data_IF_289451451440
#
_entry.id   IF_289451451440
#
_cell.length_a   1.000
_cell.length_b   1.000
_cell.length_c   1.000
_cell.angle_alpha   90.00
_cell.angle_beta   90.00
_cell.angle_gamma   90.00
#
_symmetry.space_group_name_H-M   'P 1'
#
loop_
_entity.id
_entity.type
_entity.pdbx_description
1 polymer ?
2 non-polymer ?
3 non-polymer ?
4 non-polymer ?
5 non-polymer ?
6 non-polymer ?
7 water ?
#
# COMPACT_ATOMS: atom_id res chain seq x y z
N UNK A 1 23.92 1.82 4.65
CA UNK A 1 24.22 0.37 4.93
C UNK A 1 23.12 -0.52 4.36
N UNK A 2 23.37 -1.13 3.23
CA UNK A 2 22.49 -2.28 2.84
C UNK A 2 22.83 -3.47 3.72
N UNK A 3 21.90 -3.98 4.55
CA UNK A 3 22.23 -5.20 5.32
C UNK A 3 22.33 -6.50 4.47
N UNK A 4 23.10 -7.49 4.92
CA UNK A 4 23.11 -8.80 4.23
C UNK A 4 21.78 -9.51 4.48
N UNK A 5 21.34 -10.34 3.52
CA UNK A 5 20.03 -11.02 3.61
C UNK A 5 20.07 -11.95 4.79
N UNK A 6 19.06 -11.83 5.67
CA UNK A 6 18.91 -12.80 6.78
C UNK A 6 18.15 -14.06 6.26
N UNK A 7 18.74 -14.64 5.25
CA UNK A 7 18.13 -15.79 4.58
C UNK A 7 19.08 -16.36 3.53
N UNK A 8 18.86 -17.65 3.21
CA UNK A 8 19.41 -18.25 1.98
C UNK A 8 18.36 -18.25 0.88
N UNK A 9 18.71 -17.78 -0.30
CA UNK A 9 17.84 -17.99 -1.46
C UNK A 9 17.66 -19.45 -1.75
N UNK A 10 16.42 -19.88 -1.98
CA UNK A 10 16.23 -21.37 -2.26
C UNK A 10 15.54 -21.58 -3.60
N UNK A 11 14.68 -20.64 -4.02
CA UNK A 11 13.97 -20.81 -5.33
C UNK A 11 14.04 -19.49 -6.10
N UNK A 12 14.46 -19.56 -7.35
CA UNK A 12 14.61 -18.31 -8.17
C UNK A 12 13.74 -18.43 -9.42
N UNK A 13 13.29 -17.28 -9.92
CA UNK A 13 12.57 -17.18 -11.19
C UNK A 13 13.56 -16.50 -12.22
N UNK A 14 14.07 -17.26 -13.20
CA UNK A 14 15.08 -16.68 -14.15
C UNK A 14 14.51 -15.54 -14.90
N UNK A 15 15.37 -14.54 -15.16
CA UNK A 15 14.93 -13.36 -15.91
C UNK A 15 16.04 -13.16 -16.93
N UNK A 16 15.68 -13.10 -18.21
CA UNK A 16 16.73 -12.98 -19.20
C UNK A 16 17.35 -11.58 -19.23
N UNK A 17 18.63 -11.51 -19.61
CA UNK A 17 19.32 -10.18 -19.76
C UNK A 17 19.19 -9.80 -21.22
N UNK A 18 18.61 -8.63 -21.51
CA UNK A 18 18.22 -8.22 -22.91
C UNK A 18 19.35 -7.28 -23.38
N UNK A 19 19.46 -7.07 -24.68
CA UNK A 19 20.32 -6.04 -25.20
C UNK A 19 19.60 -4.70 -25.28
N UNK A 20 20.40 -3.63 -25.35
CA UNK A 20 19.78 -2.33 -25.55
C UNK A 20 18.91 -2.31 -26.80
N UNK A 21 19.38 -2.89 -27.91
CA UNK A 21 18.53 -2.86 -29.15
C UNK A 21 17.24 -3.61 -28.99
N UNK A 22 17.30 -4.71 -28.27
CA UNK A 22 16.06 -5.44 -28.03
C UNK A 22 15.05 -4.54 -27.24
N UNK A 23 15.53 -3.88 -26.21
CA UNK A 23 14.63 -3.07 -25.35
C UNK A 23 14.08 -1.89 -26.08
N UNK A 24 14.94 -1.29 -26.94
CA UNK A 24 14.46 -0.21 -27.85
C UNK A 24 13.30 -0.70 -28.69
N UNK A 25 13.41 -1.87 -29.30
CA UNK A 25 12.29 -2.41 -30.08
C UNK A 25 11.11 -2.75 -29.21
N UNK A 26 11.39 -3.30 -28.03
CA UNK A 26 10.30 -3.63 -27.16
C UNK A 26 9.40 -2.44 -26.72
N UNK A 27 10.05 -1.37 -26.32
CA UNK A 27 9.35 -0.19 -25.80
C UNK A 27 8.51 0.47 -26.94
N UNK A 28 9.04 0.49 -28.15
CA UNK A 28 8.20 0.87 -29.34
C UNK A 28 6.99 -0.01 -29.55
N UNK A 29 7.18 -1.33 -29.49
CA UNK A 29 6.09 -2.22 -29.67
C UNK A 29 5.02 -2.02 -28.58
N UNK A 30 5.44 -1.64 -27.37
CA UNK A 30 4.46 -1.41 -26.32
C UNK A 30 4.07 0.06 -26.27
N UNK A 31 4.25 0.80 -27.38
CA UNK A 31 3.68 2.13 -27.46
C UNK A 31 4.23 3.08 -26.39
N UNK A 32 5.54 3.00 -26.09
CA UNK A 32 6.16 3.83 -25.09
C UNK A 32 5.33 3.79 -23.76
N UNK A 33 4.86 2.58 -23.46
CA UNK A 33 4.03 2.40 -22.28
C UNK A 33 4.48 1.06 -21.57
N UNK A 34 5.31 1.16 -20.50
CA UNK A 34 5.82 -0.04 -19.80
C UNK A 34 4.67 -0.92 -19.30
N UNK A 35 3.47 -0.36 -19.07
CA UNK A 35 2.37 -1.26 -18.68
C UNK A 35 2.07 -2.32 -19.74
N UNK A 36 2.48 -2.06 -20.97
CA UNK A 36 2.16 -2.99 -22.02
C UNK A 36 3.33 -3.87 -22.30
N UNK A 37 4.42 -3.76 -21.52
CA UNK A 37 5.57 -4.72 -21.75
C UNK A 37 5.31 -6.13 -21.18
N UNK A 38 5.92 -7.15 -21.82
CA UNK A 38 5.79 -8.49 -21.25
C UNK A 38 6.66 -8.49 -20.01
N UNK A 39 6.20 -9.16 -18.93
CA UNK A 39 6.99 -9.32 -17.74
C UNK A 39 8.35 -9.89 -18.02
N UNK A 40 8.41 -10.83 -18.95
CA UNK A 40 9.69 -11.40 -19.23
C UNK A 40 10.74 -10.45 -19.86
N UNK A 41 10.29 -9.34 -20.46
CA UNK A 41 11.19 -8.32 -21.01
C UNK A 41 11.55 -7.25 -20.01
N UNK A 42 11.09 -7.42 -18.78
CA UNK A 42 11.47 -6.45 -17.74
C UNK A 42 12.50 -7.06 -16.81
N UNK A 43 13.65 -6.42 -16.67
CA UNK A 43 14.69 -6.98 -15.79
C UNK A 43 14.39 -6.75 -14.30
N UNK A 44 14.03 -5.50 -13.95
CA UNK A 44 13.73 -5.12 -12.57
C UNK A 44 12.35 -4.47 -12.58
N UNK A 45 11.35 -5.15 -11.99
CA UNK A 45 9.99 -4.72 -12.15
C UNK A 45 9.61 -4.00 -10.86
N UNK A 46 9.44 -2.65 -10.94
CA UNK A 46 9.22 -1.85 -9.71
C UNK A 46 7.85 -1.26 -9.82
N UNK A 47 7.04 -1.89 -10.64
CA UNK A 47 5.67 -1.46 -10.80
C UNK A 47 4.89 -1.45 -9.48
N UNK A 48 4.98 -2.56 -8.75
CA UNK A 48 4.30 -2.61 -7.44
C UNK A 48 4.93 -3.61 -6.51
N UNK A 49 4.83 -3.37 -5.17
CA UNK A 49 5.17 -4.41 -4.17
C UNK A 49 3.98 -5.26 -3.72
N UNK A 50 2.79 -5.01 -4.29
CA UNK A 50 1.58 -5.67 -3.79
C UNK A 50 1.52 -7.07 -4.45
N UNK A 51 1.84 -8.09 -3.67
CA UNK A 51 1.70 -9.50 -4.11
C UNK A 51 2.80 -10.02 -5.01
N UNK A 52 3.88 -9.28 -5.14
CA UNK A 52 5.01 -9.56 -6.03
C UNK A 52 6.24 -10.04 -5.26
N UNK A 53 6.10 -10.15 -3.92
CA UNK A 53 7.26 -10.49 -3.09
C UNK A 53 7.54 -11.99 -2.97
N UNK A 54 8.72 -12.32 -2.48
CA UNK A 54 9.05 -13.70 -2.22
C UNK A 54 8.38 -14.16 -0.94
N UNK A 55 8.44 -15.48 -0.68
CA UNK A 55 7.89 -15.98 0.60
C UNK A 55 8.90 -17.00 1.13
N UNK A 56 8.69 -17.41 2.37
CA UNK A 56 9.58 -18.35 3.04
C UNK A 56 9.19 -19.79 2.64
N UNK A 57 10.10 -20.71 2.90
CA UNK A 57 9.89 -22.13 2.67
C UNK A 57 8.66 -22.63 3.41
N UNK A 58 8.48 -22.27 4.65
CA UNK A 58 7.31 -22.75 5.41
C UNK A 58 6.00 -22.20 4.83
N UNK A 59 6.06 -20.98 4.36
CA UNK A 59 4.85 -20.45 3.74
C UNK A 59 4.45 -21.16 2.48
N UNK A 60 5.44 -21.42 1.63
CA UNK A 60 5.16 -22.12 0.35
C UNK A 60 4.69 -23.55 0.63
N UNK A 61 5.33 -24.23 1.60
CA UNK A 61 4.96 -25.63 1.94
C UNK A 61 3.50 -25.66 2.46
N UNK A 62 3.06 -24.63 3.19
CA UNK A 62 1.64 -24.58 3.74
C UNK A 62 0.59 -24.64 2.64
N UNK A 63 0.93 -24.21 1.43
CA UNK A 63 -0.04 -24.32 0.28
C UNK A 63 -0.42 -25.71 -0.01
N UNK A 64 0.45 -26.69 0.34
CA UNK A 64 0.15 -28.14 0.24
C UNK A 64 -0.61 -28.82 1.40
N UNK A 65 -1.17 -28.04 2.30
CA UNK A 65 -1.81 -28.62 3.48
C UNK A 65 -3.25 -28.10 3.58
N UNK A 66 -3.81 -27.67 2.45
CA UNK A 66 -5.18 -27.05 2.51
C UNK A 66 -6.31 -28.00 2.77
N UNK A 67 -7.26 -27.57 3.60
CA UNK A 67 -8.52 -28.27 3.82
C UNK A 67 -9.52 -27.41 3.06
N UNK A 68 -10.00 -27.97 1.97
CA UNK A 68 -10.88 -27.19 1.07
C UNK A 68 -12.35 -27.21 1.44
N UNK A 69 -12.67 -27.63 2.64
CA UNK A 69 -14.10 -27.70 3.03
C UNK A 69 -14.75 -26.34 2.96
N UNK A 70 -16.01 -26.32 2.52
CA UNK A 70 -16.78 -25.11 2.43
C UNK A 70 -16.95 -24.46 3.83
N UNK A 71 -17.19 -25.22 4.89
CA UNK A 71 -17.27 -24.62 6.20
C UNK A 71 -16.55 -25.54 7.19
N UNK A 72 -16.07 -24.93 8.24
CA UNK A 72 -15.37 -25.71 9.26
C UNK A 72 -13.95 -26.16 8.90
N UNK A 73 -13.33 -25.47 7.95
CA UNK A 73 -12.00 -25.88 7.46
C UNK A 73 -10.97 -25.67 8.57
N UNK A 74 -10.14 -26.68 8.78
CA UNK A 74 -8.97 -26.48 9.66
C UNK A 74 -7.98 -25.41 9.19
N UNK A 75 -7.99 -25.06 7.90
CA UNK A 75 -7.14 -24.03 7.32
C UNK A 75 -7.67 -22.68 7.70
N UNK A 76 -9.00 -22.53 7.66
CA UNK A 76 -9.62 -21.32 8.21
C UNK A 76 -9.26 -21.22 9.72
N UNK A 77 -9.42 -22.30 10.48
CA UNK A 77 -9.10 -22.26 11.89
C UNK A 77 -7.64 -21.90 12.18
N UNK A 78 -6.72 -22.45 11.41
CA UNK A 78 -5.31 -22.09 11.60
C UNK A 78 -5.08 -20.61 11.35
N UNK A 79 -5.70 -20.09 10.29
CA UNK A 79 -5.64 -18.66 10.08
C UNK A 79 -6.30 -17.82 11.19
N UNK A 80 -7.46 -18.22 11.70
CA UNK A 80 -8.05 -17.46 12.79
C UNK A 80 -7.13 -17.55 14.03
N UNK A 81 -6.50 -18.73 14.20
CA UNK A 81 -5.68 -18.93 15.41
C UNK A 81 -4.44 -17.98 15.36
N UNK A 82 -3.87 -17.80 14.15
CA UNK A 82 -2.71 -16.89 13.97
C UNK A 82 -3.18 -15.46 14.33
N UNK A 83 -4.37 -15.06 13.85
CA UNK A 83 -4.89 -13.70 14.17
C UNK A 83 -5.05 -13.54 15.68
N UNK A 84 -5.58 -14.58 16.31
CA UNK A 84 -5.86 -14.52 17.74
C UNK A 84 -4.54 -14.37 18.52
N UNK A 85 -3.53 -15.12 18.13
CA UNK A 85 -2.25 -15.05 18.85
C UNK A 85 -1.40 -13.85 18.54
N UNK A 86 -1.48 -13.36 17.33
CA UNK A 86 -0.68 -12.21 16.91
C UNK A 86 -1.30 -10.87 17.24
N UNK A 87 -2.58 -10.72 16.94
CA UNK A 87 -3.30 -9.45 17.17
C UNK A 87 -4.17 -9.42 18.45
N UNK A 88 -4.47 -10.59 18.98
CA UNK A 88 -5.41 -10.75 20.16
C UNK A 88 -6.84 -10.69 19.66
N UNK A 89 -7.07 -10.79 18.36
CA UNK A 89 -8.45 -10.55 17.88
C UNK A 89 -9.19 -11.88 17.71
N UNK A 90 -10.40 -11.93 18.28
CA UNK A 90 -11.16 -13.16 18.39
C UNK A 90 -11.88 -13.59 17.14
N UNK A 91 -12.14 -12.70 16.18
CA UNK A 91 -13.07 -13.04 15.08
C UNK A 91 -12.36 -12.74 13.77
N UNK A 92 -12.29 -13.69 12.85
CA UNK A 92 -11.56 -13.47 11.60
C UNK A 92 -12.45 -13.81 10.41
N UNK A 93 -12.44 -12.92 9.45
CA UNK A 93 -13.01 -13.15 8.15
C UNK A 93 -11.90 -13.02 7.11
N UNK A 94 -11.59 -14.12 6.43
CA UNK A 94 -10.59 -14.08 5.31
C UNK A 94 -11.25 -13.46 4.11
N UNK A 95 -10.49 -12.63 3.38
CA UNK A 95 -11.06 -11.93 2.27
C UNK A 95 -10.24 -12.25 0.99
N UNK A 96 -10.86 -12.29 -0.20
CA UNK A 96 -10.01 -12.60 -1.39
C UNK A 96 -9.72 -11.40 -2.28
N UNK A 99 -8.29 -5.68 -0.48
CA UNK A 99 -8.01 -4.91 0.72
C UNK A 99 -8.89 -5.19 1.97
N UNK A 100 -8.98 -6.46 2.38
CA UNK A 100 -9.75 -6.82 3.57
C UNK A 100 -11.19 -6.22 3.65
N UNK A 101 -11.88 -6.17 2.50
CA UNK A 101 -13.31 -5.94 2.48
C UNK A 101 -13.65 -4.58 3.22
N UNK A 102 -12.91 -3.55 2.87
CA UNK A 102 -13.43 -2.18 3.02
C UNK A 102 -14.88 -2.11 2.51
N UNK A 103 -15.20 -2.84 1.42
CA UNK A 103 -16.54 -2.71 0.87
C UNK A 103 -17.56 -3.33 1.78
N UNK A 104 -17.10 -4.20 2.68
CA UNK A 104 -17.99 -4.75 3.68
C UNK A 104 -18.09 -3.94 4.99
N UNK A 105 -16.95 -3.61 5.66
CA UNK A 105 -17.06 -2.93 7.00
C UNK A 105 -17.66 -1.54 6.93
N UNK A 106 -17.42 -0.84 5.85
CA UNK A 106 -17.87 0.52 5.76
C UNK A 106 -19.42 0.66 5.89
N UNK A 107 -20.19 -0.06 5.07
CA UNK A 107 -21.67 0.05 5.19
C UNK A 107 -22.17 -0.55 6.47
N UNK A 108 -21.51 -1.61 6.93
CA UNK A 108 -21.83 -2.16 8.19
C UNK A 108 -21.65 -1.13 9.33
N UNK A 109 -20.56 -0.36 9.36
CA UNK A 109 -20.35 0.56 10.48
C UNK A 109 -21.24 1.82 10.31
N UNK A 110 -21.44 2.27 9.07
CA UNK A 110 -22.40 3.37 8.83
C UNK A 110 -23.82 3.00 9.42
N UNK A 111 -24.37 1.85 9.04
CA UNK A 111 -25.71 1.50 9.46
C UNK A 111 -25.74 1.28 10.95
N UNK A 112 -24.64 0.77 11.51
CA UNK A 112 -24.63 0.52 12.96
C UNK A 112 -24.88 1.81 13.70
N UNK A 113 -24.21 2.86 13.27
CA UNK A 113 -24.28 4.13 14.02
C UNK A 113 -25.61 4.83 13.71
N UNK A 114 -26.11 4.55 12.52
CA UNK A 114 -27.43 4.99 12.08
C UNK A 114 -28.53 4.45 13.00
N UNK A 115 -28.47 3.17 13.32
CA UNK A 115 -29.53 2.55 14.10
C UNK A 115 -29.34 2.85 15.56
N UNK A 116 -28.08 3.03 15.98
CA UNK A 116 -27.79 3.09 17.40
C UNK A 116 -27.73 4.50 17.96
N UNK A 117 -27.32 5.46 17.14
CA UNK A 117 -27.03 6.78 17.65
C UNK A 117 -27.66 7.86 16.77
N UNK A 118 -28.49 7.47 15.79
CA UNK A 118 -29.09 8.46 14.92
C UNK A 118 -28.07 9.19 14.05
N UNK A 119 -27.04 8.46 13.60
CA UNK A 119 -26.14 9.01 12.58
C UNK A 119 -27.01 9.47 11.39
N UNK A 120 -26.62 10.55 10.75
CA UNK A 120 -27.39 11.15 9.68
C UNK A 120 -26.50 11.09 8.46
N UNK A 121 -26.90 10.33 7.45
CA UNK A 121 -26.04 10.06 6.27
C UNK A 121 -25.65 11.32 5.56
N UNK A 122 -26.47 12.38 5.65
CA UNK A 122 -26.14 13.62 4.91
C UNK A 122 -25.07 14.38 5.65
N UNK A 123 -24.85 14.05 6.92
CA UNK A 123 -23.85 14.78 7.72
C UNK A 123 -22.50 14.06 7.89
N UNK A 124 -22.43 12.78 7.51
CA UNK A 124 -21.36 11.90 8.10
C UNK A 124 -19.96 12.14 7.54
N UNK A 125 -18.96 11.98 8.42
CA UNK A 125 -17.56 12.18 8.01
C UNK A 125 -16.69 11.15 8.72
N UNK A 126 -15.83 10.47 7.97
CA UNK A 126 -14.91 9.48 8.61
C UNK A 126 -13.50 10.07 8.64
N UNK A 127 -12.69 9.70 9.62
CA UNK A 127 -11.38 10.36 9.82
C UNK A 127 -10.26 9.31 9.69
N UNK A 128 -9.11 9.74 9.23
CA UNK A 128 -7.93 8.86 9.21
C UNK A 128 -6.71 9.69 9.35
N UNK A 129 -5.64 9.09 9.85
CA UNK A 129 -4.36 9.73 9.74
C UNK A 129 -3.97 9.91 8.28
N UNK A 130 -4.37 8.95 7.43
CA UNK A 130 -4.29 9.14 6.02
C UNK A 130 -5.01 7.93 5.37
N UNK A 131 -6.11 8.18 4.65
CA UNK A 131 -6.88 7.09 4.01
C UNK A 131 -6.16 6.61 2.78
N UNK A 132 -6.04 5.28 2.62
CA UNK A 132 -5.65 4.79 1.31
C UNK A 132 -6.73 5.16 0.31
N UNK A 133 -6.31 5.31 -0.96
CA UNK A 133 -7.21 5.75 -2.06
C UNK A 133 -8.50 4.92 -2.14
N UNK A 134 -8.37 3.60 -2.02
CA UNK A 134 -9.53 2.72 -2.16
C UNK A 134 -10.46 2.81 -0.92
N UNK A 135 -9.83 3.00 0.23
CA UNK A 135 -10.61 3.15 1.47
C UNK A 135 -11.46 4.45 1.37
N UNK A 136 -10.81 5.49 0.87
CA UNK A 136 -11.47 6.78 0.65
C UNK A 136 -12.59 6.56 -0.37
N UNK A 137 -12.24 5.88 -1.47
CA UNK A 137 -13.23 5.45 -2.49
C UNK A 137 -14.50 4.78 -1.95
N UNK A 138 -14.36 3.72 -1.14
CA UNK A 138 -15.56 3.00 -0.60
C UNK A 138 -16.34 3.85 0.42
N UNK A 139 -15.64 4.77 1.11
CA UNK A 139 -16.31 5.67 2.06
C UNK A 139 -17.21 6.57 1.24
N UNK A 140 -16.63 7.20 0.20
CA UNK A 140 -17.39 8.17 -0.64
C UNK A 140 -18.53 7.54 -1.41
N UNK A 141 -18.28 6.38 -2.03
CA UNK A 141 -19.35 5.59 -2.66
C UNK A 141 -20.47 5.36 -1.69
N UNK A 142 -20.16 5.12 -0.43
CA UNK A 142 -21.19 4.94 0.57
C UNK A 142 -21.80 6.26 1.06
N UNK A 143 -21.45 7.35 0.40
CA UNK A 143 -21.93 8.69 0.79
C UNK A 143 -21.25 9.35 1.98
N UNK A 144 -20.07 8.84 2.35
CA UNK A 144 -19.28 9.37 3.50
C UNK A 144 -18.12 10.23 3.02
N UNK A 145 -18.07 11.48 3.50
CA UNK A 145 -16.92 12.34 3.36
C UNK A 145 -15.79 11.80 4.26
N UNK A 146 -14.58 12.04 3.83
CA UNK A 146 -13.41 11.61 4.61
C UNK A 146 -12.61 12.83 4.89
N UNK A 147 -11.90 12.80 6.01
CA UNK A 147 -10.86 13.75 6.28
C UNK A 147 -9.63 13.03 6.74
N UNK A 148 -8.50 13.46 6.20
CA UNK A 148 -7.22 12.98 6.63
C UNK A 148 -6.79 13.96 7.70
N UNK A 149 -6.62 13.52 8.95
CA UNK A 149 -6.02 14.40 9.97
C UNK A 149 -4.54 14.10 10.24
N UNK A 150 -3.66 14.50 9.31
CA UNK A 150 -2.26 14.12 9.38
C UNK A 150 -1.48 15.27 10.03
N UNK A 151 -0.27 15.02 10.48
CA UNK A 151 0.49 16.08 11.16
C UNK A 151 1.23 17.06 10.23
N UNK A 152 1.53 18.25 10.80
CA UNK A 152 2.21 19.35 10.11
C UNK A 152 3.45 18.84 9.43
N UNK A 153 4.19 18.00 10.12
CA UNK A 153 5.47 17.51 9.62
C UNK A 153 5.36 16.42 8.51
N UNK A 154 4.14 15.92 8.26
CA UNK A 154 3.94 14.70 7.42
C UNK A 154 4.63 14.84 6.08
N UNK A 155 4.26 15.90 5.36
CA UNK A 155 4.68 16.17 3.96
C UNK A 155 5.87 17.03 3.87
N UNK A 156 6.43 17.40 5.01
CA UNK A 156 7.61 18.24 4.99
C UNK A 156 8.97 17.49 4.87
N UNK A 157 9.53 17.37 3.67
CA UNK A 157 10.86 16.73 3.53
C UNK A 157 11.87 17.72 4.09
N UNK A 158 13.10 17.34 4.31
CA UNK A 158 14.01 18.33 4.98
C UNK A 158 13.70 18.80 6.42
N UNK A 159 12.53 18.45 6.95
CA UNK A 159 12.29 18.32 8.41
C UNK A 159 12.27 16.79 8.67
N UNK A 160 13.18 16.26 9.48
CA UNK A 160 13.15 14.82 9.75
C UNK A 160 12.31 14.63 11.03
N UNK A 161 11.44 13.62 11.04
CA UNK A 161 10.57 13.42 12.19
C UNK A 161 10.29 11.93 12.23
N UNK A 162 10.31 11.37 13.43
CA UNK A 162 10.35 9.89 13.59
C UNK A 162 9.07 9.20 13.19
N UNK A 163 7.95 9.88 13.40
CA UNK A 163 6.64 9.33 13.14
C UNK A 163 5.73 10.21 12.33
N UNK A 164 6.10 10.44 11.06
CA UNK A 164 5.34 11.35 10.18
C UNK A 164 3.97 10.84 9.78
N UNK A 165 3.67 9.56 10.07
CA UNK A 165 2.29 9.08 9.85
C UNK A 165 1.29 9.27 10.99
N UNK A 166 1.69 9.98 12.04
CA UNK A 166 0.85 10.16 13.23
C UNK A 166 -0.43 10.91 12.91
N UNK A 167 -1.46 10.57 13.68
CA UNK A 167 -2.71 11.35 13.74
C UNK A 167 -2.30 12.74 14.28
N UNK A 168 -2.86 13.77 13.65
CA UNK A 168 -3.07 15.09 14.33
C UNK A 168 -4.19 14.99 15.38
N UNK A 169 -3.80 14.74 16.63
CA UNK A 169 -4.75 14.36 17.67
C UNK A 169 -5.72 15.55 17.94
N UNK A 170 -5.18 16.76 17.93
CA UNK A 170 -6.06 17.97 18.12
C UNK A 170 -6.98 18.19 16.94
N UNK A 171 -6.47 18.05 15.72
CA UNK A 171 -7.35 18.08 14.56
C UNK A 171 -8.45 17.03 14.57
N UNK A 172 -8.10 15.82 15.00
CA UNK A 172 -9.10 14.78 15.07
C UNK A 172 -10.21 15.14 16.09
N UNK A 173 -9.81 15.51 17.29
CA UNK A 173 -10.81 15.96 18.31
C UNK A 173 -11.70 17.12 17.77
N UNK A 174 -11.06 18.13 17.20
CA UNK A 174 -11.80 19.25 16.58
C UNK A 174 -12.75 18.82 15.48
N UNK A 175 -12.33 17.88 14.62
CA UNK A 175 -13.24 17.47 13.54
C UNK A 175 -14.42 16.66 14.06
N UNK A 176 -14.17 15.77 15.03
CA UNK A 176 -15.30 15.03 15.61
C UNK A 176 -16.30 16.06 16.23
N UNK A 177 -15.77 17.00 16.98
CA UNK A 177 -16.64 18.01 17.61
C UNK A 177 -17.44 18.87 16.57
N UNK A 178 -16.74 19.31 15.52
CA UNK A 178 -17.28 20.10 14.42
C UNK A 178 -18.33 19.31 13.64
N UNK A 179 -18.01 18.07 13.29
CA UNK A 179 -18.99 17.15 12.68
C UNK A 179 -20.09 16.66 13.57
N UNK A 180 -19.83 16.43 14.84
CA UNK A 180 -20.82 15.78 15.72
C UNK A 180 -20.52 14.28 15.85
N UNK A 181 -20.21 13.80 17.07
CA UNK A 181 -19.77 12.41 17.14
C UNK A 181 -20.80 11.33 16.76
N UNK A 182 -22.10 11.68 16.78
CA UNK A 182 -23.08 10.77 16.22
C UNK A 182 -22.90 10.52 14.73
N UNK A 183 -22.25 11.46 14.06
CA UNK A 183 -22.12 11.44 12.61
C UNK A 183 -20.77 10.88 12.09
N UNK A 184 -20.01 10.25 12.96
CA UNK A 184 -18.64 9.85 12.59
C UNK A 184 -18.67 8.35 12.69
N UNK A 185 -18.81 7.68 11.54
CA UNK A 185 -19.09 6.24 11.63
C UNK A 185 -17.85 5.34 11.98
N UNK A 186 -16.64 5.84 11.72
CA UNK A 186 -15.41 5.12 12.08
C UNK A 186 -14.25 6.04 11.91
N UNK A 187 -13.16 5.63 12.50
CA UNK A 187 -11.88 6.20 12.28
C UNK A 187 -10.99 5.01 11.73
N UNK A 188 -10.21 5.29 10.70
CA UNK A 188 -9.23 4.30 10.18
C UNK A 188 -7.83 4.73 10.57
N UNK A 189 -7.15 3.82 11.25
CA UNK A 189 -5.77 4.13 11.56
C UNK A 189 -4.92 3.30 10.59
N UNK A 190 -4.21 3.97 9.71
CA UNK A 190 -3.44 3.32 8.63
C UNK A 190 -1.99 3.16 9.05
N UNK A 191 -1.49 1.91 9.11
CA UNK A 191 -0.08 1.63 9.54
C UNK A 191 0.61 0.69 8.58
N UNK A 192 1.85 1.01 8.20
CA UNK A 192 2.35 2.44 8.20
C UNK A 192 1.42 3.30 7.30
N UNK A 193 1.50 4.63 7.46
CA UNK A 193 0.53 5.56 6.82
C UNK A 193 0.97 5.76 5.38
N UNK A 194 0.02 6.00 4.48
CA UNK A 194 0.39 6.22 3.12
C UNK A 194 0.75 7.68 2.79
N UNK A 195 0.75 8.56 3.79
CA UNK A 195 1.29 9.91 3.56
C UNK A 195 2.78 9.88 3.23
N UNK A 196 3.17 10.78 2.32
CA UNK A 196 4.57 11.06 2.12
C UNK A 196 5.40 9.81 1.81
N UNK A 197 4.92 8.93 0.94
CA UNK A 197 5.81 7.77 0.61
C UNK A 197 5.78 6.62 1.61
N UNK A 198 5.00 6.73 2.69
CA UNK A 198 4.94 5.64 3.67
C UNK A 198 5.66 6.08 4.96
N UNK A 199 4.92 6.32 6.04
CA UNK A 199 5.57 6.89 7.27
C UNK A 199 4.94 6.24 8.47
N UNK A 200 5.75 5.92 9.48
CA UNK A 200 5.19 5.16 10.57
C UNK A 200 4.38 5.99 11.55
N UNK A 201 3.66 5.28 12.39
CA UNK A 201 2.71 5.77 13.39
C UNK A 201 3.17 5.27 14.73
N UNK A 202 3.36 6.19 15.74
CA UNK A 202 3.83 5.70 17.02
C UNK A 202 2.76 5.02 17.83
N UNK A 203 3.18 4.11 18.70
CA UNK A 203 2.22 3.54 19.66
C UNK A 203 1.62 4.57 20.61
N UNK A 204 2.42 5.54 21.03
CA UNK A 204 1.91 6.61 21.92
C UNK A 204 0.79 7.32 21.19
N UNK A 205 0.99 7.56 19.90
CA UNK A 205 -0.03 8.18 19.06
C UNK A 205 -1.32 7.38 18.87
N UNK A 206 -1.15 6.08 18.61
CA UNK A 206 -2.35 5.23 18.48
C UNK A 206 -3.14 5.17 19.78
N UNK A 207 -2.43 5.13 20.92
CA UNK A 207 -3.11 5.05 22.24
C UNK A 207 -3.94 6.32 22.42
N UNK A 208 -3.31 7.45 22.18
CA UNK A 208 -3.97 8.76 22.31
C UNK A 208 -5.15 8.88 21.38
N UNK A 209 -4.97 8.36 20.17
CA UNK A 209 -6.08 8.33 19.21
C UNK A 209 -7.20 7.45 19.68
N UNK A 210 -6.86 6.29 20.20
CA UNK A 210 -7.89 5.33 20.59
C UNK A 210 -8.62 5.87 21.85
N UNK A 211 -7.88 6.53 22.74
CA UNK A 211 -8.51 7.29 23.89
C UNK A 211 -9.56 8.26 23.40
N UNK A 212 -9.29 9.01 22.35
CA UNK A 212 -10.26 9.94 21.75
C UNK A 212 -11.47 9.21 21.18
N UNK A 213 -11.23 8.13 20.43
CA UNK A 213 -12.29 7.38 19.83
C UNK A 213 -13.18 6.67 20.89
N UNK A 214 -12.59 6.15 21.97
CA UNK A 214 -13.35 5.42 22.98
C UNK A 214 -14.27 6.44 23.73
N UNK A 215 -13.76 7.65 23.90
CA UNK A 215 -14.48 8.71 24.65
C UNK A 215 -15.77 9.00 23.91
N UNK A 216 -15.65 9.12 22.59
CA UNK A 216 -16.81 9.26 21.75
C UNK A 216 -17.47 7.98 21.29
N UNK A 217 -16.97 6.82 21.72
CA UNK A 217 -17.55 5.54 21.24
C UNK A 217 -17.64 5.44 19.68
N UNK A 218 -16.56 5.85 19.03
CA UNK A 218 -16.40 5.72 17.58
C UNK A 218 -15.49 4.47 17.24
N UNK A 219 -16.00 3.52 16.43
CA UNK A 219 -15.18 2.33 16.00
C UNK A 219 -13.88 2.74 15.39
N UNK A 220 -12.78 2.05 15.76
CA UNK A 220 -11.52 2.30 15.13
C UNK A 220 -11.11 1.01 14.33
N UNK A 221 -10.79 1.18 13.07
CA UNK A 221 -10.38 0.08 12.19
C UNK A 221 -8.88 0.28 11.90
N UNK A 222 -8.05 -0.73 12.19
CA UNK A 222 -6.65 -0.55 11.86
C UNK A 222 -6.47 -1.02 10.41
N UNK A 223 -5.96 -0.16 9.54
CA UNK A 223 -5.70 -0.53 8.15
C UNK A 223 -4.26 -1.01 8.12
N UNK A 224 -4.10 -2.33 7.90
CA UNK A 224 -2.89 -3.03 8.46
C UNK A 224 -1.98 -3.70 7.45
N UNK A 225 -2.03 -3.30 6.16
CA UNK A 225 -1.22 -3.95 5.15
C UNK A 225 0.26 -3.91 5.51
N UNK A 226 0.66 -2.84 6.21
CA UNK A 226 2.06 -2.78 6.64
C UNK A 226 2.25 -2.78 8.20
N UNK A 227 1.57 -3.68 8.89
CA UNK A 227 1.56 -3.71 10.35
C UNK A 227 2.95 -4.01 10.90
N UNK A 228 3.75 -4.83 10.18
CA UNK A 228 5.05 -5.30 10.68
C UNK A 228 6.11 -4.25 10.49
N UNK A 229 6.12 -3.58 9.34
CA UNK A 229 7.05 -2.47 9.15
C UNK A 229 6.73 -1.38 10.18
N UNK A 230 5.44 -1.19 10.47
CA UNK A 230 5.10 -0.16 11.47
C UNK A 230 5.68 -0.56 12.83
N UNK A 231 5.55 -1.81 13.22
CA UNK A 231 6.13 -2.31 14.48
C UNK A 231 7.60 -2.17 14.50
N UNK A 232 8.24 -2.44 13.35
CA UNK A 232 9.70 -2.31 13.30
C UNK A 232 10.12 -0.83 13.54
N UNK A 233 9.40 0.09 12.89
CA UNK A 233 9.73 1.49 13.13
C UNK A 233 9.55 1.91 14.60
N UNK A 234 8.50 1.39 15.25
CA UNK A 234 8.29 1.66 16.69
C UNK A 234 9.46 1.11 17.47
N UNK A 235 9.88 -0.13 17.16
CA UNK A 235 10.99 -0.75 17.87
C UNK A 235 12.28 0.08 17.67
N UNK A 236 12.47 0.59 16.46
CA UNK A 236 13.70 1.28 16.13
C UNK A 236 13.66 2.73 16.70
N UNK A 237 12.51 3.40 16.66
CA UNK A 237 12.52 4.84 16.95
C UNK A 237 11.74 5.26 18.20
N UNK A 238 10.82 4.42 18.71
CA UNK A 238 10.00 4.85 19.88
C UNK A 238 10.67 4.26 21.12
N UNK A 239 11.35 5.08 21.94
CA UNK A 239 12.27 4.54 22.90
C UNK A 239 11.66 3.56 23.85
N UNK A 240 10.42 3.77 24.24
CA UNK A 240 9.74 2.89 25.21
C UNK A 240 9.73 1.39 24.79
N UNK A 241 9.76 1.22 23.45
CA UNK A 241 9.56 -0.14 22.84
C UNK A 241 10.81 -0.74 22.30
N UNK A 242 11.97 -0.12 22.61
CA UNK A 242 13.25 -0.54 22.04
C UNK A 242 13.61 -1.98 22.28
N UNK A 243 13.26 -2.53 23.45
CA UNK A 243 13.65 -3.90 23.75
C UNK A 243 12.44 -4.82 23.63
N UNK A 244 11.36 -4.36 23.03
CA UNK A 244 10.21 -5.26 22.94
C UNK A 244 10.36 -6.00 21.60
N UNK A 245 9.81 -7.18 21.54
CA UNK A 245 9.81 -7.90 20.21
C UNK A 245 8.76 -7.33 19.28
N UNK A 246 8.90 -7.64 17.96
CA UNK A 246 7.92 -7.20 17.00
C UNK A 246 6.56 -7.77 17.40
N UNK A 247 6.56 -9.01 17.85
CA UNK A 247 5.24 -9.66 18.22
C UNK A 247 4.65 -8.93 19.44
N UNK A 248 5.51 -8.58 20.40
CA UNK A 248 4.97 -7.80 21.57
C UNK A 248 4.44 -6.42 21.18
N UNK A 249 5.11 -5.69 20.27
CA UNK A 249 4.66 -4.36 19.87
C UNK A 249 3.33 -4.49 19.11
N UNK A 250 3.23 -5.55 18.33
CA UNK A 250 2.03 -5.75 17.51
C UNK A 250 0.83 -6.09 18.42
N UNK A 251 1.05 -6.99 19.37
CA UNK A 251 -0.07 -7.27 20.31
C UNK A 251 -0.49 -5.99 21.05
N UNK A 252 0.51 -5.22 21.46
CA UNK A 252 0.19 -3.95 22.20
C UNK A 252 -0.48 -2.96 21.29
N UNK A 253 0.06 -2.75 20.05
CA UNK A 253 -0.54 -1.91 19.04
C UNK A 253 -2.06 -2.16 18.84
N UNK A 254 -2.44 -3.41 18.70
CA UNK A 254 -3.79 -3.74 18.34
C UNK A 254 -4.76 -3.59 19.52
N UNK A 255 -4.26 -3.28 20.70
CA UNK A 255 -5.24 -2.91 21.76
C UNK A 255 -5.91 -1.63 21.37
N UNK A 256 -5.27 -0.85 20.50
CA UNK A 256 -5.75 0.55 20.18
C UNK A 256 -6.55 0.67 18.88
N UNK A 257 -7.24 -0.44 18.60
CA UNK A 257 -8.29 -0.47 17.56
C UNK A 257 -9.36 -1.48 18.01
N UNK A 258 -10.51 -1.48 17.33
CA UNK A 258 -11.66 -2.41 17.63
C UNK A 258 -11.72 -3.54 16.61
N UNK A 259 -11.12 -3.30 15.44
CA UNK A 259 -11.11 -4.31 14.36
C UNK A 259 -9.95 -4.01 13.42
N UNK A 260 -9.63 -4.93 12.49
CA UNK A 260 -8.56 -4.59 11.54
C UNK A 260 -9.01 -4.98 10.14
N UNK A 261 -8.49 -4.27 9.16
CA UNK A 261 -8.62 -4.66 7.78
C UNK A 261 -7.27 -4.64 7.11
N UNK A 262 -6.91 -5.72 6.40
CA UNK A 262 -5.65 -5.66 5.72
C UNK A 262 -5.58 -6.45 4.42
N UNK A 263 -4.84 -5.91 3.48
CA UNK A 263 -4.40 -6.69 2.34
C UNK A 263 -3.21 -7.46 2.94
N UNK A 264 -3.18 -8.79 2.66
CA UNK A 264 -2.08 -9.62 3.10
C UNK A 264 -0.92 -9.58 2.10
N UNK A 265 -1.07 -8.80 1.04
CA UNK A 265 -0.13 -8.84 -0.09
C UNK A 265 1.11 -7.97 0.05
N UNK A 266 1.29 -7.39 1.22
CA UNK A 266 2.49 -6.58 1.48
C UNK A 266 3.28 -7.28 2.60
N UNK A 267 3.24 -6.77 3.86
CA UNK A 267 4.03 -7.37 4.94
C UNK A 267 3.76 -8.87 5.24
N UNK A 268 2.57 -9.39 4.91
CA UNK A 268 2.27 -10.80 5.25
C UNK A 268 2.77 -11.75 4.15
N UNK A 269 3.35 -11.17 3.08
CA UNK A 269 4.29 -11.86 2.17
C UNK A 269 3.54 -12.88 1.30
N UNK A 270 2.26 -12.64 1.01
CA UNK A 270 1.53 -13.57 0.08
C UNK A 270 1.00 -12.85 -1.17
N UNK A 271 0.72 -13.61 -2.24
CA UNK A 271 0.33 -12.94 -3.46
C UNK A 271 -1.18 -12.84 -3.54
N UNK A 272 -1.86 -13.36 -2.53
CA UNK A 272 -3.31 -13.38 -2.53
C UNK A 272 -3.87 -13.34 -1.12
N UNK A 273 -4.86 -12.48 -0.88
CA UNK A 273 -5.63 -12.61 0.37
C UNK A 273 -5.65 -11.26 1.19
N UNK A 274 -6.47 -11.27 2.21
CA UNK A 274 -6.67 -10.12 3.12
C UNK A 274 -7.44 -10.65 4.29
N UNK A 275 -7.68 -9.79 5.30
CA UNK A 275 -8.37 -10.19 6.48
C UNK A 275 -9.27 -9.03 6.92
N UNK A 276 -10.38 -9.38 7.54
CA UNK A 276 -11.24 -8.36 8.22
C UNK A 276 -11.52 -9.02 9.55
N UNK A 277 -11.06 -8.43 10.68
CA UNK A 277 -11.05 -9.11 11.95
C UNK A 277 -11.60 -8.19 13.04
N UNK A 278 -12.13 -8.78 14.07
CA UNK A 278 -12.78 -7.98 15.19
C UNK A 278 -12.20 -8.45 16.48
N UNK A 279 -11.88 -7.48 17.36
CA UNK A 279 -11.15 -7.84 18.56
C UNK A 279 -11.85 -8.74 19.53
N UNK A 280 -13.04 -8.33 19.99
CA UNK A 280 -13.65 -9.11 21.09
C UNK A 280 -15.19 -9.03 20.94
N UNK A 281 -15.93 -9.64 21.90
CA UNK A 281 -17.41 -9.80 21.76
C UNK A 281 -18.13 -8.47 21.66
N UNK A 282 -17.50 -7.39 22.15
CA UNK A 282 -18.10 -6.07 21.97
C UNK A 282 -18.31 -5.71 20.49
N UNK A 283 -17.57 -6.37 19.59
CA UNK A 283 -17.77 -6.18 18.16
C UNK A 283 -18.33 -7.44 17.45
N UNK A 284 -18.90 -8.33 18.25
CA UNK A 284 -19.54 -9.56 17.75
C UNK A 284 -20.61 -9.27 16.75
N UNK A 285 -21.40 -8.26 17.02
CA UNK A 285 -22.52 -7.99 16.14
C UNK A 285 -22.04 -7.37 14.85
N UNK A 286 -20.93 -6.63 14.89
CA UNK A 286 -20.30 -6.12 13.68
C UNK A 286 -19.63 -7.30 12.85
N UNK A 287 -19.01 -8.24 13.56
CA UNK A 287 -18.53 -9.51 12.91
C UNK A 287 -19.68 -10.25 12.18
N UNK A 288 -20.78 -10.52 12.91
CA UNK A 288 -21.98 -11.16 12.34
C UNK A 288 -22.48 -10.46 11.14
N UNK A 289 -22.68 -9.15 11.25
CA UNK A 289 -23.17 -8.36 10.15
C UNK A 289 -22.22 -8.33 8.94
N UNK A 290 -20.90 -8.29 9.20
CA UNK A 290 -19.93 -8.31 8.08
C UNK A 290 -19.93 -9.66 7.33
N UNK A 291 -20.00 -10.71 8.11
CA UNK A 291 -19.89 -12.06 7.57
C UNK A 291 -21.14 -12.34 6.75
N UNK A 292 -22.28 -11.88 7.26
CA UNK A 292 -23.56 -11.91 6.55
C UNK A 292 -23.49 -11.10 5.26
N UNK A 293 -23.04 -9.87 5.33
CA UNK A 293 -22.94 -9.05 4.09
C UNK A 293 -21.96 -9.62 3.11
N UNK A 294 -20.93 -10.31 3.61
CA UNK A 294 -19.95 -11.00 2.73
C UNK A 294 -20.67 -11.96 1.80
N UNK A 295 -21.68 -12.70 2.31
CA UNK A 295 -22.46 -13.64 1.48
C UNK A 295 -23.38 -12.88 0.51
N UNK A 296 -24.06 -11.86 1.01
CA UNK A 296 -25.13 -11.19 0.21
C UNK A 296 -24.81 -9.78 -0.32
N UNK A 297 -23.51 -9.43 -0.35
CA UNK A 297 -23.02 -8.09 -0.75
C UNK A 297 -23.63 -7.66 -2.06
N UNK A 298 -23.89 -8.64 -2.95
CA UNK A 298 -24.40 -8.36 -4.34
C UNK A 298 -25.94 -8.07 -4.44
N UNK A 299 -26.68 -8.35 -3.34
CA UNK A 299 -28.18 -8.31 -3.27
C UNK A 299 -28.88 -9.68 -3.08
N UNK A 300 -28.06 -10.73 -2.96
CA UNK A 300 -28.43 -12.16 -3.00
C UNK A 300 -27.10 -12.92 -2.66
N UNK A 301 -27.19 -14.24 -2.28
CA UNK A 301 -25.95 -15.03 -2.00
C UNK A 301 -24.94 -15.25 -3.19
N UNK A 302 -23.66 -15.02 -2.92
CA UNK A 302 -22.56 -15.51 -3.76
C UNK A 302 -21.56 -16.21 -2.82
N UNK A 303 -20.73 -17.09 -3.38
CA UNK A 303 -19.87 -18.03 -2.63
C UNK A 303 -18.42 -18.04 -3.10
N UNK A 304 -17.58 -18.75 -2.36
CA UNK A 304 -16.16 -18.73 -2.66
C UNK A 304 -15.47 -17.88 -1.63
N UNK A 305 -14.16 -17.69 -1.80
CA UNK A 305 -13.33 -17.46 -0.66
C UNK A 305 -11.96 -18.08 -0.94
N UNK A 306 -11.00 -17.76 -0.06
CA UNK A 306 -9.62 -18.17 -0.28
C UNK A 306 -9.56 -19.70 -0.31
N UNK A 307 -8.69 -20.26 -1.15
CA UNK A 307 -8.51 -21.74 -1.10
C UNK A 307 -7.85 -22.13 0.23
N UNK A 308 -8.04 -23.38 0.66
CA UNK A 308 -7.44 -23.83 1.96
C UNK A 308 -5.93 -23.58 1.98
N UNK A 309 -5.18 -23.84 0.85
CA UNK A 309 -3.70 -23.80 1.03
C UNK A 309 -3.35 -22.30 1.21
N UNK A 310 -4.19 -21.43 0.71
CA UNK A 310 -3.86 -20.00 0.85
C UNK A 310 -4.11 -19.44 2.28
N UNK A 311 -5.10 -19.99 3.00
CA UNK A 311 -5.30 -19.70 4.40
C UNK A 311 -4.17 -20.25 5.20
N UNK A 312 -3.76 -21.49 4.88
CA UNK A 312 -2.59 -22.05 5.58
C UNK A 312 -1.37 -21.19 5.37
N UNK A 313 -1.19 -20.72 4.15
CA UNK A 313 0.03 -19.96 3.81
C UNK A 313 0.03 -18.63 4.53
N UNK A 314 -1.13 -17.98 4.48
CA UNK A 314 -1.28 -16.69 5.27
C UNK A 314 -1.12 -16.95 6.80
N UNK A 315 -1.61 -18.06 7.35
CA UNK A 315 -1.42 -18.33 8.79
C UNK A 315 0.04 -18.36 9.18
N UNK A 316 0.91 -18.69 8.26
CA UNK A 316 2.33 -18.72 8.54
C UNK A 316 2.89 -17.36 8.21
N UNK A 317 2.43 -16.80 7.11
CA UNK A 317 2.99 -15.52 6.62
C UNK A 317 2.79 -14.39 7.64
N UNK A 318 1.72 -14.42 8.42
CA UNK A 318 1.55 -13.37 9.48
C UNK A 318 2.68 -13.43 10.49
N UNK A 319 3.15 -14.64 10.81
CA UNK A 319 4.32 -14.77 11.69
C UNK A 319 5.64 -14.45 10.96
N UNK A 320 5.86 -15.05 9.80
CA UNK A 320 7.14 -14.82 9.07
C UNK A 320 7.37 -13.34 8.68
N UNK A 321 6.30 -12.60 8.46
CA UNK A 321 6.42 -11.20 8.09
C UNK A 321 6.84 -10.36 9.30
N UNK A 322 6.79 -10.94 10.51
CA UNK A 322 7.23 -10.18 11.72
C UNK A 322 8.69 -10.42 12.08
N UNK A 323 9.39 -11.21 11.29
CA UNK A 323 10.78 -11.65 11.67
C UNK A 323 11.62 -10.33 11.75
N UNK A 324 12.33 -10.16 12.86
CA UNK A 324 12.97 -8.83 13.06
C UNK A 324 14.12 -8.59 12.10
N UNK A 325 14.90 -9.65 11.85
CA UNK A 325 16.04 -9.51 10.91
C UNK A 325 15.55 -9.18 9.54
N UNK A 326 14.50 -9.90 9.11
CA UNK A 326 13.85 -9.61 7.82
C UNK A 326 13.41 -8.10 7.72
N UNK A 327 12.70 -7.62 8.73
CA UNK A 327 12.16 -6.27 8.69
C UNK A 327 13.27 -5.22 8.63
N UNK A 328 14.27 -5.39 9.50
CA UNK A 328 15.51 -4.54 9.49
C UNK A 328 16.12 -4.52 8.06
N UNK A 329 16.28 -5.71 7.47
CA UNK A 329 16.82 -5.84 6.10
C UNK A 329 15.93 -5.18 5.04
N UNK A 330 14.63 -5.47 5.08
CA UNK A 330 13.74 -4.88 4.07
C UNK A 330 13.80 -3.34 4.09
N UNK A 331 13.61 -2.77 5.29
CA UNK A 331 13.58 -1.30 5.41
C UNK A 331 14.92 -0.64 5.00
N UNK A 332 16.02 -1.21 5.45
CA UNK A 332 17.37 -0.77 5.10
C UNK A 332 17.58 -0.77 3.61
N UNK A 333 17.05 -1.78 2.93
CA UNK A 333 17.21 -1.79 1.42
C UNK A 333 16.47 -0.60 0.76
N UNK A 334 15.24 -0.35 1.20
CA UNK A 334 14.41 0.74 0.63
C UNK A 334 15.18 2.07 0.93
N UNK A 335 15.66 2.20 2.16
CA UNK A 335 16.45 3.44 2.56
C UNK A 335 17.73 3.57 1.71
N UNK A 336 18.41 2.44 1.43
CA UNK A 336 19.58 2.41 0.62
C UNK A 336 19.34 2.95 -0.79
N UNK A 337 18.22 2.55 -1.41
CA UNK A 337 17.95 3.05 -2.76
C UNK A 337 17.76 4.60 -2.72
N UNK A 338 16.93 5.07 -1.81
CA UNK A 338 16.57 6.52 -1.72
C UNK A 338 17.87 7.31 -1.45
N UNK A 339 18.67 6.83 -0.50
CA UNK A 339 19.96 7.49 -0.16
C UNK A 339 20.86 7.52 -1.36
N UNK A 340 20.92 6.42 -2.11
CA UNK A 340 21.81 6.40 -3.29
C UNK A 340 21.35 7.33 -4.41
N UNK A 341 20.05 7.46 -4.58
CA UNK A 341 19.44 8.44 -5.56
C UNK A 341 19.75 9.91 -5.12
N UNK A 342 19.53 10.20 -3.86
CA UNK A 342 19.88 11.53 -3.31
C UNK A 342 21.36 11.84 -3.62
N UNK A 343 22.22 10.90 -3.34
CA UNK A 343 23.63 11.10 -3.49
C UNK A 343 24.06 11.47 -4.92
N UNK A 344 23.31 11.03 -5.94
CA UNK A 344 23.65 11.38 -7.34
C UNK A 344 22.80 12.56 -7.86
N UNK A 345 21.97 13.15 -7.03
CA UNK A 345 21.38 14.43 -7.36
C UNK A 345 20.03 14.19 -7.93
N UNK A 346 19.51 12.96 -7.74
CA UNK A 346 18.13 12.74 -8.13
C UNK A 346 17.25 13.19 -6.99
N UNK A 347 16.28 14.04 -7.26
CA UNK A 347 15.43 14.49 -6.18
C UNK A 347 14.07 13.78 -6.22
N UNK A 348 13.64 13.30 -5.04
CA UNK A 348 12.27 12.83 -4.82
C UNK A 348 11.41 13.86 -4.19
N UNK A 349 10.19 14.01 -4.69
CA UNK A 349 9.26 14.93 -4.04
C UNK A 349 8.84 14.35 -2.67
N UNK A 350 8.72 13.02 -2.56
CA UNK A 350 8.46 12.37 -1.25
C UNK A 350 9.10 11.01 -1.39
N UNK A 351 9.55 10.41 -0.29
CA UNK A 351 10.04 8.99 -0.35
C UNK A 351 9.86 8.41 1.03
N UNK A 352 9.31 7.22 1.15
CA UNK A 352 9.23 6.64 2.47
C UNK A 352 9.25 5.13 2.38
N UNK A 353 8.69 4.47 3.39
CA UNK A 353 8.63 3.01 3.39
C UNK A 353 8.00 2.34 2.17
N UNK A 354 6.97 2.98 1.58
CA UNK A 354 6.09 2.36 0.53
C UNK A 354 6.71 2.58 -0.88
N UNK A 355 7.27 3.78 -1.11
CA UNK A 355 7.68 4.17 -2.50
C UNK A 355 8.53 5.42 -2.43
N UNK A 356 9.31 5.60 -3.47
CA UNK A 356 10.08 6.82 -3.68
C UNK A 356 9.46 7.44 -4.91
N UNK A 357 9.17 8.74 -4.84
CA UNK A 357 8.55 9.43 -5.99
C UNK A 357 9.59 10.40 -6.59
N UNK A 358 10.15 10.01 -7.70
CA UNK A 358 11.24 10.77 -8.35
C UNK A 358 10.55 11.95 -9.06
N UNK A 359 11.12 13.15 -8.93
CA UNK A 359 10.52 14.28 -9.64
C UNK A 359 11.03 14.30 -11.09
N UNK A 360 10.26 13.77 -12.04
CA UNK A 360 10.73 13.75 -13.41
C UNK A 360 10.68 15.17 -14.02
N UNK A 361 9.71 15.97 -13.62
CA UNK A 361 9.71 17.40 -14.02
C UNK A 361 11.08 18.04 -13.86
N UNK A 362 11.69 17.92 -12.69
CA UNK A 362 12.96 18.54 -12.39
C UNK A 362 14.14 17.89 -13.07
N UNK A 363 14.10 16.56 -13.22
CA UNK A 363 15.19 15.84 -13.86
C UNK A 363 15.21 16.07 -15.38
N UNK A 364 14.05 16.31 -15.97
CA UNK A 364 13.84 16.46 -17.41
C UNK A 364 13.12 17.81 -17.70
N UNK A 365 13.84 18.94 -17.45
CA UNK A 365 13.05 20.20 -17.34
C UNK A 365 12.55 20.76 -18.70
N UNK A 366 13.16 20.28 -19.77
CA UNK A 366 12.81 20.72 -21.12
C UNK A 366 11.50 20.14 -21.67
N UNK A 367 10.86 19.19 -20.98
CA UNK A 367 9.64 18.56 -21.47
C UNK A 367 8.40 19.07 -20.80
N UNK A 368 7.43 19.55 -21.60
CA UNK A 368 6.23 20.16 -20.98
C UNK A 368 5.45 19.08 -20.30
N UNK A 369 4.63 19.45 -19.31
CA UNK A 369 3.91 18.48 -18.51
C UNK A 369 2.94 17.70 -19.40
N UNK A 370 2.33 18.37 -20.39
CA UNK A 370 1.36 17.69 -21.30
C UNK A 370 1.99 16.61 -22.23
N UNK A 371 3.32 16.58 -22.35
CA UNK A 371 4.09 15.52 -23.03
C UNK A 371 4.71 14.50 -22.06
N UNK A 372 4.31 14.60 -20.79
CA UNK A 372 4.43 13.49 -19.80
C UNK A 372 5.88 13.17 -19.50
N UNK A 373 6.63 14.12 -18.84
CA UNK A 373 8.05 13.91 -18.63
C UNK A 373 8.39 12.67 -17.74
N UNK A 374 7.47 12.30 -16.84
CA UNK A 374 7.66 11.12 -16.00
C UNK A 374 7.37 9.82 -16.82
N UNK A 375 6.46 9.90 -17.79
CA UNK A 375 6.28 8.74 -18.72
C UNK A 375 7.53 8.62 -19.59
N UNK A 376 8.04 9.74 -20.11
CA UNK A 376 9.31 9.72 -20.84
C UNK A 376 10.39 9.12 -19.99
N UNK A 377 10.49 9.56 -18.73
CA UNK A 377 11.57 9.07 -17.92
C UNK A 377 11.36 7.50 -17.68
N UNK A 378 10.11 7.05 -17.49
CA UNK A 378 9.83 5.59 -17.29
C UNK A 378 10.38 4.83 -18.52
N UNK A 379 10.11 5.39 -19.70
CA UNK A 379 10.53 4.73 -20.93
C UNK A 379 12.03 4.70 -21.03
N UNK A 380 12.68 5.80 -20.64
CA UNK A 380 14.09 5.86 -20.75
C UNK A 380 14.78 4.91 -19.75
N UNK A 381 14.23 4.80 -18.55
CA UNK A 381 14.78 3.85 -17.58
C UNK A 381 14.67 2.42 -18.11
N UNK A 382 13.57 2.14 -18.77
CA UNK A 382 13.40 0.84 -19.43
C UNK A 382 14.46 0.66 -20.50
N UNK A 383 14.60 1.66 -21.39
CA UNK A 383 15.61 1.50 -22.43
C UNK A 383 17.00 1.28 -21.89
N UNK A 384 17.37 2.09 -20.92
CA UNK A 384 18.75 2.02 -20.38
C UNK A 384 19.07 0.75 -19.53
N UNK A 385 18.12 0.32 -18.71
CA UNK A 385 18.42 -0.70 -17.69
C UNK A 385 17.35 -1.83 -17.60
N UNK A 386 16.30 -1.74 -18.37
CA UNK A 386 15.16 -2.73 -18.29
C UNK A 386 14.37 -2.63 -17.02
N UNK A 387 14.34 -1.43 -16.40
CA UNK A 387 13.53 -1.21 -15.20
C UNK A 387 12.14 -0.75 -15.56
N UNK A 388 11.10 -1.28 -14.94
CA UNK A 388 9.77 -0.78 -15.14
C UNK A 388 9.27 -0.09 -13.85
N UNK A 389 8.74 1.10 -14.04
CA UNK A 389 8.24 1.98 -12.95
C UNK A 389 6.98 2.70 -13.45
N UNK A 390 6.13 3.14 -12.54
CA UNK A 390 4.87 3.66 -12.92
C UNK A 390 4.86 5.24 -12.79
N UNK A 391 4.42 5.89 -13.85
CA UNK A 391 4.17 7.36 -13.79
C UNK A 391 2.99 7.72 -12.88
N UNK A 392 3.20 8.73 -12.06
CA UNK A 392 2.13 9.30 -11.21
C UNK A 392 2.15 10.85 -11.54
N UNK A 393 1.55 11.22 -12.65
CA UNK A 393 1.66 12.61 -13.21
C UNK A 393 0.51 12.79 -14.17
N UNK A 394 0.74 13.63 -15.20
CA UNK A 394 -0.36 14.07 -16.02
C UNK A 394 -0.89 12.90 -16.80
N UNK A 395 -0.02 11.93 -17.09
CA UNK A 395 -0.48 10.81 -17.91
C UNK A 395 -1.50 10.04 -17.08
N UNK A 396 -1.14 9.65 -15.85
CA UNK A 396 -2.11 8.89 -15.01
C UNK A 396 -3.37 9.77 -14.76
N UNK A 397 -3.10 11.05 -14.46
CA UNK A 397 -4.21 11.99 -14.02
C UNK A 397 -5.33 12.00 -15.04
N UNK A 398 -4.93 12.17 -16.31
CA UNK A 398 -5.85 11.92 -17.42
C UNK A 398 -6.70 13.18 -17.72
N UNK A 399 -7.84 13.00 -18.38
CA UNK A 399 -8.70 14.13 -18.85
C UNK A 399 -9.98 14.32 -18.01
N UNK A 400 -10.45 15.57 -17.98
CA UNK A 400 -11.69 15.94 -17.33
C UNK A 400 -12.84 15.20 -18.07
N UNK A 401 -13.64 14.36 -17.36
CA UNK A 401 -14.72 13.67 -18.12
C UNK A 401 -15.94 14.55 -18.50
N UNK A 402 -16.01 15.80 -18.01
CA UNK A 402 -17.06 16.74 -18.45
C UNK A 402 -16.62 17.57 -19.66
N UNK A 403 -15.32 17.76 -19.82
CA UNK A 403 -14.87 18.75 -20.76
C UNK A 403 -13.86 18.20 -21.76
N UNK A 404 -13.42 16.95 -21.55
CA UNK A 404 -12.36 16.35 -22.38
C UNK A 404 -10.96 17.01 -22.41
N UNK A 405 -10.69 17.95 -21.52
CA UNK A 405 -9.33 18.51 -21.48
C UNK A 405 -8.47 17.81 -20.44
N UNK A 406 -7.16 17.76 -20.72
CA UNK A 406 -6.15 17.23 -19.81
C UNK A 406 -6.43 17.86 -18.46
N UNK A 407 -6.57 17.05 -17.38
CA UNK A 407 -6.59 17.60 -16.00
C UNK A 407 -5.25 18.27 -15.61
N UNK A 408 -5.30 19.31 -14.76
CA UNK A 408 -4.03 19.98 -14.35
C UNK A 408 -3.40 19.19 -13.23
N UNK A 409 -2.07 19.10 -13.17
CA UNK A 409 -1.45 18.15 -12.27
C UNK A 409 -0.26 18.84 -11.66
N UNK A 410 -0.13 18.78 -10.33
CA UNK A 410 0.85 19.59 -9.62
C UNK A 410 2.32 19.17 -9.74
N UNK A 411 2.61 17.89 -10.07
CA UNK A 411 3.97 17.35 -9.99
C UNK A 411 3.98 16.12 -10.96
N UNK A 412 5.07 15.93 -11.65
CA UNK A 412 5.15 14.87 -12.67
C UNK A 412 6.11 13.88 -12.08
N UNK A 413 5.57 12.86 -11.41
CA UNK A 413 6.42 11.95 -10.63
C UNK A 413 6.53 10.53 -11.26
N UNK A 414 7.63 9.88 -10.98
CA UNK A 414 7.88 8.46 -11.35
C UNK A 414 8.04 7.68 -10.04
N UNK A 415 7.16 6.70 -9.81
CA UNK A 415 7.14 5.92 -8.53
C UNK A 415 8.05 4.68 -8.62
N UNK A 416 8.92 4.46 -7.64
CA UNK A 416 9.73 3.23 -7.49
C UNK A 416 9.20 2.49 -6.24
N UNK A 417 8.66 1.29 -6.42
CA UNK A 417 8.27 0.45 -5.27
C UNK A 417 9.20 -0.74 -5.30
N UNK A 418 9.35 -1.49 -4.18
CA UNK A 418 10.36 -2.53 -4.18
C UNK A 418 9.66 -3.84 -3.66
N UNK A 419 9.41 -4.79 -4.55
CA UNK A 419 8.89 -6.10 -4.09
C UNK A 419 9.79 -6.68 -2.97
N UNK A 420 9.17 -7.26 -1.96
CA UNK A 420 9.91 -7.76 -0.82
C UNK A 420 10.74 -8.98 -1.16
N UNK A 421 12.00 -8.99 -0.69
CA UNK A 421 12.85 -10.19 -0.70
C UNK A 421 12.94 -10.69 -2.14
N UNK A 422 13.05 -9.77 -3.08
CA UNK A 422 13.04 -10.16 -4.51
C UNK A 422 14.34 -9.75 -5.24
N UNK A 423 14.87 -8.55 -4.94
CA UNK A 423 16.06 -8.07 -5.63
C UNK A 423 17.13 -7.69 -4.58
N UNK A 424 18.38 -7.54 -5.01
CA UNK A 424 19.45 -7.43 -4.07
C UNK A 424 20.10 -6.04 -4.07
N UNK A 425 21.11 -5.86 -3.22
CA UNK A 425 21.87 -4.58 -3.26
C UNK A 425 22.40 -4.32 -4.69
N UNK A 426 22.77 -5.38 -5.38
CA UNK A 426 23.32 -5.19 -6.77
C UNK A 426 22.31 -4.68 -7.73
N UNK A 427 21.07 -5.17 -7.60
CA UNK A 427 20.00 -4.50 -8.32
C UNK A 427 19.80 -3.03 -7.88
N UNK A 428 19.82 -2.75 -6.56
CA UNK A 428 19.66 -1.35 -6.14
C UNK A 428 20.76 -0.47 -6.78
N UNK A 429 21.98 -0.94 -6.79
CA UNK A 429 23.12 -0.19 -7.43
C UNK A 429 22.93 -0.03 -8.91
N UNK A 430 22.36 -1.10 -9.51
CA UNK A 430 21.98 -1.05 -10.94
C UNK A 430 20.94 0.03 -11.20
N UNK A 431 19.95 0.14 -10.32
CA UNK A 431 18.92 1.19 -10.49
C UNK A 431 19.54 2.58 -10.33
N UNK A 432 20.37 2.75 -9.30
CA UNK A 432 21.02 4.06 -9.08
C UNK A 432 21.89 4.45 -10.30
N UNK A 433 22.67 3.49 -10.81
CA UNK A 433 23.49 3.70 -11.97
C UNK A 433 22.68 4.12 -13.20
N UNK A 434 21.51 3.51 -13.40
CA UNK A 434 20.62 3.85 -14.47
C UNK A 434 20.16 5.29 -14.37
N UNK A 435 19.73 5.72 -13.16
CA UNK A 435 19.37 7.12 -12.99
C UNK A 435 20.54 8.07 -13.24
N UNK A 436 21.76 7.63 -12.88
CA UNK A 436 22.96 8.44 -13.11
C UNK A 436 23.19 8.67 -14.62
N UNK A 437 22.96 7.63 -15.39
CA UNK A 437 23.02 7.68 -16.85
C UNK A 437 21.95 8.61 -17.45
N UNK A 438 20.70 8.44 -16.99
CA UNK A 438 19.58 9.25 -17.42
C UNK A 438 19.83 10.74 -17.12
N UNK A 439 20.35 11.00 -15.93
CA UNK A 439 20.50 12.33 -15.45
C UNK A 439 21.54 13.02 -16.37
N UNK A 440 22.56 12.27 -16.74
CA UNK A 440 23.59 12.76 -17.55
C UNK A 440 23.17 12.95 -18.97
N UNK A 441 22.30 12.08 -19.49
CA UNK A 441 21.73 12.21 -20.83
C UNK A 441 20.41 12.98 -20.91
N UNK A 442 20.03 13.71 -19.87
CA UNK A 442 18.67 14.18 -19.68
C UNK A 442 18.18 15.03 -20.89
N UNK A 443 19.05 15.94 -21.35
CA UNK A 443 18.69 16.97 -22.36
C UNK A 443 18.14 16.30 -23.62
N UNK A 444 18.63 15.08 -23.90
CA UNK A 444 18.25 14.35 -25.14
C UNK A 444 17.02 13.53 -25.15
N UNK A 445 16.44 13.37 -23.97
CA UNK A 445 15.24 12.56 -23.84
C UNK A 445 14.02 13.33 -24.35
N UNK A 446 13.24 12.69 -25.21
CA UNK A 446 12.07 13.31 -25.81
C UNK A 446 10.77 13.14 -25.05
N UNK A 447 9.86 14.13 -25.20
CA UNK A 447 8.46 13.99 -24.75
C UNK A 447 7.57 13.09 -25.58
N UNK A 448 6.36 12.83 -25.13
CA UNK A 448 5.57 11.82 -25.77
C UNK A 448 4.26 12.42 -26.17
N UNK A 449 3.57 11.83 -27.14
CA UNK A 449 2.24 12.25 -27.53
C UNK A 449 1.48 11.02 -27.97
N UNK A 450 0.16 10.99 -27.79
CA UNK A 450 -0.67 9.81 -28.06
C UNK A 450 -0.72 9.38 -29.52
N UNK A 451 -0.78 8.07 -29.72
CA UNK A 451 -1.10 7.48 -30.99
C UNK A 451 -2.39 6.70 -30.79
N UNK A 452 -2.71 6.34 -29.55
CA UNK A 452 -3.93 5.60 -29.26
C UNK A 452 -4.29 5.89 -27.81
N UNK A 453 -5.53 6.35 -27.58
CA UNK A 453 -5.92 6.80 -26.27
C UNK A 453 -7.33 6.32 -25.83
N UNK A 454 -7.36 5.45 -24.84
CA UNK A 454 -8.70 5.06 -24.43
C UNK A 454 -9.45 6.19 -23.73
N UNK A 455 -10.77 6.05 -23.65
CA UNK A 455 -11.58 7.09 -22.95
C UNK A 455 -11.29 7.15 -21.48
N UNK A 456 -11.11 6.00 -20.83
CA UNK A 456 -10.95 5.96 -19.37
C UNK A 456 -9.75 5.04 -19.02
N UNK A 457 -9.13 5.24 -17.88
CA UNK A 457 -7.98 4.41 -17.47
C UNK A 457 -6.91 4.37 -18.54
N UNK A 458 -6.65 5.51 -19.20
CA UNK A 458 -5.76 5.49 -20.37
C UNK A 458 -4.31 4.96 -20.07
N UNK A 459 -3.85 5.09 -18.83
CA UNK A 459 -2.47 4.79 -18.49
C UNK A 459 -2.14 3.32 -18.68
N UNK A 460 -3.16 2.46 -18.57
CA UNK A 460 -2.93 1.01 -18.66
C UNK A 460 -2.69 0.58 -20.11
N UNK A 461 -3.39 1.17 -21.10
CA UNK A 461 -3.29 0.65 -22.47
C UNK A 461 -3.08 1.68 -23.60
N UNK A 462 -2.87 2.96 -23.26
CA UNK A 462 -2.56 3.98 -24.28
C UNK A 462 -1.21 3.68 -24.88
N UNK A 463 -1.00 4.19 -26.11
CA UNK A 463 0.22 4.03 -26.78
C UNK A 463 0.58 5.43 -27.25
N UNK A 464 1.86 5.69 -27.23
CA UNK A 464 2.40 7.02 -27.44
C UNK A 464 3.56 6.88 -28.42
N UNK A 465 4.04 8.02 -28.94
CA UNK A 465 5.27 8.08 -29.71
C UNK A 465 6.09 9.28 -29.29
N UNK A 466 7.35 9.35 -29.71
CA UNK A 466 8.17 10.44 -29.29
C UNK A 466 7.87 11.70 -30.10
N UNK A 467 8.04 12.83 -29.43
CA UNK A 467 7.84 14.14 -30.03
C UNK A 467 9.20 14.57 -30.57
X LIG B 1 4.50 -27.83 6.04
X LIG C 1 -0.85 -10.84 -8.19
X LIG D 1 -1.42 1.87 -10.28
X LIG D 1 -1.03 2.99 -11.13
X LIG D 1 -1.23 4.36 -10.47
X LIG D 1 -1.63 4.37 -9.09
X LIG D 1 -1.08 3.37 -8.22
X LIG D 1 -0.84 2.02 -8.92
X LIG D 1 -2.72 5.18 -8.60
X LIG D 1 -3.83 4.38 -7.93
X LIG D 1 -3.44 4.13 -6.60
X LIG D 1 -1.03 0.56 -10.83
X LIG D 1 -0.11 -0.22 -9.89
X LIG D 1 -0.84 -1.27 -8.58
X LIG D 1 -0.03 -1.39 -7.37
X LIG D 1 -1.13 -2.60 -9.11
X LIG D 1 -2.07 -0.66 -8.07
X LIG E 1 -26.72 -3.64 14.24
X LIG F 1 7.65 -0.78 -1.88
X LIG G 1 8.97 -13.42 19.60
X LIG H 1 -0.47 -23.10 8.20
#
# INVERSE_FOLDING_TARGET
>A
KHLPEPFRIRVIEPVKRTTRAYREEAIIKSGMNPFLLDSEDVFIDLLTDSGTGAMTQSMQAAMMRGDEAYSGSRSYYALAESVKNIFGYQYTIPTHQGRGAEQIYIPVLIKKREQEKGLDRSKMVAFSNYFFDTTQGHSQINGCTVRNVYIKEAFDTGVRYDFKGNFDLEGLERGIEEVGPNNVPYIVATITSNSAGGQPVSLANLKAMYSIAKKYDIPVVMDSARFAENAYFIKQREAEYKDWTIEQITRETYKYADMLAMSAKKDAMVPMGGLLCMKDDSFFDVYTECRTLCVVQEGFPTYGGLEGGAMERLAVGLYDGMNLDWLAYRIAQVQYLVDGLEEIGVVCQQAGGHAAFVDAGKLLPHIPADQFPAQALACELYKVAGIRAVEIGSFLLGRDPKTGKQLPCPAELLRLTIPRATYTQTHMDFIIEAFKHVKENAANIKGLTFTYEPKVLRHFTAKLKEV
>B hetero
1 CL CL
>C hetero
1 MG MG
>D hetero
1 EPE N1 C2 C3 N4 C5 C6 C7 C8 O8 C9 C10 S O1S O2S O3S
>E hetero
1 MG MG
>F hetero
1 MG MG
>G hetero
1 NA NA
>H hetero
1 CA CA
#
